data_IF_634183784710
#
_entry.id   IF_634183784710
#
_cell.length_a   1.000
_cell.length_b   1.000
_cell.length_c   1.000
_cell.angle_alpha   90.00
_cell.angle_beta   90.00
_cell.angle_gamma   90.00
#
_symmetry.space_group_name_H-M   'P 1'
#
loop_
_entity.id
_entity.type
_entity.pdbx_description
1 polymer ?
#
# COMPACT_ATOMS: atom_id res chain seq x y z
N UNK A 1 17.02 7.74 -14.08
CA UNK A 1 16.95 9.73 -13.15
C UNK A 1 16.91 9.08 -11.87
N UNK A 2 17.54 9.12 -10.56
CA UNK A 2 16.91 9.27 -9.13
C UNK A 2 15.76 9.90 -8.91
N UNK A 3 14.93 9.85 -8.84
CA UNK A 3 13.49 10.46 -8.10
C UNK A 3 14.17 10.72 -6.88
N UNK A 4 13.85 12.01 -6.51
CA UNK A 4 14.60 12.69 -5.26
C UNK A 4 13.71 11.75 -4.09
N UNK A 5 14.45 11.18 -3.16
CA UNK A 5 14.04 11.31 -1.71
C UNK A 5 12.31 12.14 -1.31
N UNK A 6 11.70 12.08 -1.03
CA UNK A 6 10.17 12.63 -0.59
C UNK A 6 10.45 12.39 0.76
N UNK A 7 9.96 13.50 1.72
CA UNK A 7 9.69 13.64 3.26
C UNK A 7 8.48 13.87 3.47
N UNK A 8 7.82 12.92 4.31
CA UNK A 8 6.21 12.70 4.26
C UNK A 8 5.90 13.85 5.82
N UNK A 9 6.80 14.23 6.53
CA UNK A 9 6.65 15.11 7.34
C UNK A 9 6.54 16.07 6.98
N UNK A 10 6.57 16.90 5.90
CA UNK A 10 6.41 17.85 5.01
C UNK A 10 5.55 17.89 3.72
N UNK A 11 4.91 16.61 3.67
CA UNK A 11 3.78 16.26 2.57
C UNK A 11 2.38 16.07 3.54
N UNK A 12 1.66 16.35 2.63
CA UNK A 12 0.22 15.97 2.84
C UNK A 12 0.11 14.71 2.96
N UNK A 13 -0.66 13.79 3.89
CA UNK A 13 -1.10 12.44 3.38
C UNK A 13 -1.54 12.27 2.03
N UNK A 14 -2.47 12.88 1.39
CA UNK A 14 -3.01 12.65 0.18
C UNK A 14 -1.99 12.96 -0.97
N UNK A 15 -0.74 13.20 -0.69
CA UNK A 15 0.26 13.46 -2.36
C UNK A 15 1.14 12.43 -1.99
N UNK A 16 1.17 11.94 -0.81
CA UNK A 16 2.08 10.62 -0.38
C UNK A 16 1.39 9.26 -1.11
N UNK A 17 0.00 9.64 -0.48
CA UNK A 17 -0.80 8.43 -1.25
C UNK A 17 -1.17 8.64 -2.89
N UNK A 18 -1.31 9.80 -3.57
CA UNK A 18 -1.22 10.04 -5.03
C UNK A 18 0.09 9.40 -5.51
N UNK A 19 1.26 9.95 -5.19
CA UNK A 19 2.70 9.28 -5.49
C UNK A 19 2.48 8.05 -5.35
N UNK A 20 2.50 7.35 -4.26
CA UNK A 20 2.48 5.66 -4.35
C UNK A 20 0.98 5.08 -5.16
N UNK A 21 0.23 5.54 -5.27
CA UNK A 21 -0.92 5.30 -6.09
C UNK A 21 -0.53 5.38 -7.62
N UNK A 22 0.26 6.40 -8.10
CA UNK A 22 0.75 6.16 -9.22
C UNK A 22 2.12 5.31 -9.34
N UNK A 23 2.65 4.77 -8.23
CA UNK A 23 4.03 3.69 -8.12
C UNK A 23 3.14 2.06 -8.57
N UNK A 24 2.37 2.41 -7.99
CA UNK A 24 0.96 0.59 -8.11
C UNK A 24 0.72 1.10 -9.69
N UNK A 25 0.32 1.46 -10.46
CA UNK A 25 -0.42 1.58 -11.10
C UNK A 25 0.79 1.60 -12.53
N UNK A 26 1.75 2.17 -12.16
CA UNK A 26 2.67 2.08 -13.54
C UNK A 26 3.87 0.67 -13.14
N UNK A 27 3.57 -0.42 -11.95
CA UNK A 27 4.35 -1.30 -11.18
C UNK A 27 5.63 -0.93 -10.88
N UNK A 28 5.59 -0.26 -10.30
CA UNK A 28 7.29 0.68 -9.91
C UNK A 28 7.67 0.25 -8.69
N UNK A 29 8.44 -0.65 -8.38
CA UNK A 29 8.83 -0.35 -7.28
C UNK A 29 9.05 1.00 -6.17
N UNK A 30 9.24 0.71 -4.85
CA UNK A 30 9.02 1.98 -3.76
C UNK A 30 10.39 1.87 -2.91
N UNK A 31 11.02 2.65 -2.63
CA UNK A 31 12.01 2.15 -1.12
C UNK A 31 11.27 3.22 -0.36
N UNK A 32 11.16 2.48 1.00
CA UNK A 32 10.60 3.67 2.04
C UNK A 32 11.48 3.52 3.33
N UNK A 33 11.58 4.66 3.76
CA UNK A 33 11.63 4.64 5.33
C UNK A 33 10.43 4.85 5.99
N UNK A 34 10.60 3.46 6.96
CA UNK A 34 9.45 3.13 7.60
C UNK A 34 9.80 3.20 9.22
N UNK A 35 9.00 3.67 10.02
CA UNK A 35 9.01 3.77 11.43
C UNK A 35 8.04 2.45 11.67
N UNK A 36 8.55 1.36 12.45
CA UNK A 36 7.90 0.39 13.30
C UNK A 36 7.50 0.98 14.86
N UNK A 37 6.68 0.50 15.10
CA UNK A 37 6.14 1.08 16.36
C UNK A 37 6.99 1.09 17.43
N UNK A 38 7.97 -0.28 17.25
CA UNK A 38 8.97 -0.34 18.66
C UNK A 38 9.67 -0.46 18.10
N UNK A 39 10.88 -0.03 16.33
CA UNK A 39 12.01 -0.39 16.45
C UNK A 39 12.20 0.69 15.53
N UNK A 40 13.54 0.56 15.40
CA UNK A 40 14.72 1.67 14.70
C UNK A 40 13.87 1.68 13.17
N UNK A 41 13.90 2.61 12.69
CA UNK A 41 13.38 2.85 11.40
C UNK A 41 13.87 2.00 10.02
N UNK A 42 13.34 1.30 9.59
CA UNK A 42 13.88 0.33 8.23
C UNK A 42 14.00 0.63 7.12
N UNK A 43 14.66 0.28 6.13
CA UNK A 43 14.83 1.02 4.70
C UNK A 43 13.76 -0.55 4.45
N UNK A 44 13.19 -0.16 3.35
CA UNK A 44 12.53 -1.56 2.73
C UNK A 44 12.11 -1.21 1.33
N UNK A 45 12.29 -2.07 0.44
CA UNK A 45 12.10 -2.04 -1.11
C UNK A 45 10.69 -2.38 -1.55
N UNK A 46 9.58 -1.91 -1.94
CA UNK A 46 8.10 -2.90 -1.65
C UNK A 46 7.91 -2.90 -2.84
N UNK A 47 6.58 -3.82 -3.89
CA UNK A 47 5.89 -3.77 -4.69
C UNK A 47 4.59 -3.13 -4.11
N UNK A 48 3.83 -2.42 -4.47
CA UNK A 48 2.40 -2.51 -4.20
C UNK A 48 2.02 -2.72 -4.84
N UNK A 49 0.49 -3.61 -4.43
CA UNK A 49 -0.82 -4.51 -4.53
C UNK A 49 -1.67 -3.68 -4.62
N UNK A 50 -2.14 -2.99 -3.55
CA UNK A 50 -3.26 -2.29 -2.69
C UNK A 50 -3.05 -1.44 -2.04
N UNK A 51 -4.37 -0.60 -1.92
CA UNK A 51 -4.32 0.55 -0.65
C UNK A 51 -5.35 0.50 -0.35
N UNK A 52 -5.26 0.34 0.86
CA UNK A 52 -6.66 -0.24 1.64
C UNK A 52 -6.70 0.79 2.91
N UNK A 53 -7.93 1.34 3.18
CA UNK A 53 -8.51 1.66 4.83
C UNK A 53 -8.44 0.69 5.40
N UNK A 54 -7.75 0.31 6.86
CA UNK A 54 -7.91 -0.62 7.93
C UNK A 54 -9.52 -0.62 8.56
N UNK A 55 -9.98 -1.28 9.63
CA UNK A 55 -11.01 -1.05 10.33
C UNK A 55 -11.44 -0.08 10.91
N UNK A 56 -10.17 0.87 11.66
CA UNK A 56 -9.32 1.16 12.58
C UNK A 56 -9.32 3.00 11.84
N UNK A 57 -9.62 2.65 10.74
CA UNK A 57 -9.37 3.85 9.72
C UNK A 57 -7.96 4.13 9.41
N UNK A 58 -6.68 3.32 9.69
CA UNK A 58 -5.80 3.47 9.10
C UNK A 58 -5.60 2.90 7.84
N UNK A 59 -4.65 3.84 6.84
CA UNK A 59 -4.68 3.81 6.10
C UNK A 59 -3.08 2.55 5.47
N UNK A 60 -3.38 1.43 4.92
CA UNK A 60 -2.28 0.52 4.49
C UNK A 60 -1.74 0.19 3.18
N UNK A 61 -0.33 -0.04 3.06
CA UNK A 61 -0.07 -0.45 1.90
C UNK A 61 0.44 -1.78 1.82
N UNK A 62 -0.63 -2.37 1.03
CA UNK A 62 -0.41 -3.62 0.99
C UNK A 62 0.48 -3.97 -0.56
N UNK A 63 1.73 -5.06 -0.27
CA UNK A 63 2.66 -4.82 -0.79
C UNK A 63 3.53 -6.34 -0.67
N UNK A 64 4.31 -6.57 -1.54
CA UNK A 64 5.28 -7.51 -1.51
C UNK A 64 6.85 -6.82 -1.14
N UNK A 65 7.37 -7.61 -0.10
CA UNK A 65 8.60 -6.67 0.24
C UNK A 65 9.95 -7.76 -0.06
N UNK A 66 10.28 -6.83 -0.83
CA UNK A 66 11.67 -7.34 -1.34
C UNK A 66 12.96 -8.06 -0.24
N UNK A 67 13.15 -7.17 0.63
CA UNK A 67 13.94 -7.66 1.81
C UNK A 67 13.59 -9.11 2.26
N UNK A 68 12.18 -9.55 2.84
CA UNK A 68 11.57 -10.62 3.17
C UNK A 68 10.85 -11.49 2.39
N UNK A 69 11.21 -10.96 0.75
CA UNK A 69 10.03 -11.98 0.43
C UNK A 69 8.52 -12.33 0.45
N UNK A 70 8.07 -11.31 0.90
CA UNK A 70 6.57 -11.74 1.40
C UNK A 70 6.04 -10.62 1.69
N UNK A 71 4.39 -10.88 1.57
CA UNK A 71 3.45 -9.99 1.32
C UNK A 71 3.89 -9.31 2.77
N UNK A 72 3.37 -8.04 3.05
CA UNK A 72 2.87 -7.40 4.48
C UNK A 72 2.39 -5.67 3.77
N UNK A 73 1.21 -5.51 4.69
CA UNK A 73 0.97 -4.41 4.85
C UNK A 73 1.76 -2.90 6.02
N UNK A 74 2.08 -2.04 5.13
CA UNK A 74 2.35 -0.99 5.66
C UNK A 74 1.78 0.30 6.13
N UNK A 75 1.56 0.46 6.93
CA UNK A 75 0.74 2.05 7.79
C UNK A 75 1.27 2.85 6.79
N UNK A 76 0.60 3.91 6.27
CA UNK A 76 0.71 4.96 5.20
C UNK A 76 1.76 5.83 5.82
N UNK A 77 1.00 6.43 7.39
CA UNK A 77 1.62 7.07 8.05
C UNK A 77 2.58 7.06 8.76
N UNK A 78 2.97 5.66 9.07
CA UNK A 78 4.47 5.20 9.12
C UNK A 78 6.02 5.81 8.37
N UNK A 79 5.54 5.63 7.06
CA UNK A 79 6.01 6.00 6.27
C UNK A 79 6.73 7.22 6.20
N UNK A 80 8.15 7.73 6.59
CA UNK A 80 9.15 8.61 7.13
C UNK A 80 9.15 9.67 5.68
N UNK A 81 9.62 8.67 4.60
CA UNK A 81 10.18 9.15 3.19
C UNK A 81 10.11 7.60 2.54
N UNK A 82 10.34 8.15 1.40
CA UNK A 82 10.07 7.07 0.12
C UNK A 82 10.67 7.57 -1.45
N UNK A 83 11.00 6.92 -2.38
CA UNK A 83 11.61 7.34 -3.51
C UNK A 83 10.99 5.89 -4.50
N UNK A 84 10.54 6.95 -5.42
CA UNK A 84 9.79 6.04 -6.30
C UNK A 84 11.05 5.05 -7.27
N UNK A 85 11.10 4.10 -7.77
CA UNK A 85 12.65 3.43 -8.36
C UNK A 85 12.65 3.45 -9.64
N UNK A 86 13.41 3.01 -10.73
CA UNK A 86 13.51 2.93 -12.32
C UNK A 86 13.30 1.58 -12.69
N UNK A 87 12.68 0.63 -11.60
CA UNK A 87 12.60 -0.50 -11.29
C UNK A 87 11.34 -1.44 -11.19
N UNK A 88 10.32 -2.39 -12.46
CA UNK A 88 9.39 -2.94 -12.17
C UNK A 88 9.60 -4.08 -11.18
N UNK A 89 8.01 -4.34 -11.04
CA UNK A 89 8.03 -5.43 -10.03
C UNK A 89 8.82 -7.08 -10.46
N UNK A 90 9.15 -7.56 -9.65
CA UNK A 90 9.84 -8.93 -9.72
C UNK A 90 9.59 -10.12 -8.70
N UNK A 91 8.76 -9.76 -7.86
CA UNK A 91 7.88 -10.49 -7.32
C UNK A 91 6.55 -11.13 -7.20
N UNK A 92 6.20 -12.44 -7.23
CA UNK A 92 5.29 -13.01 -7.44
C UNK A 92 4.12 -12.72 -6.76
N UNK A 93 3.25 -12.36 -6.80
CA UNK A 93 1.91 -11.89 -5.95
C UNK A 93 1.59 -12.88 -5.33
N UNK A 94 1.17 -13.80 -4.29
CA UNK A 94 0.79 -14.63 -3.40
C UNK A 94 -0.92 -14.37 -4.23
N UNK A 95 -1.08 -15.47 -4.52
CA UNK A 95 -3.42 -15.20 -4.92
C UNK A 95 -3.79 -15.10 -3.85
N UNK A 96 -4.02 -13.79 -3.28
CA UNK A 96 -4.53 -13.24 -2.30
C UNK A 96 -6.64 -13.51 -3.08
N UNK A 97 -6.87 -14.26 -1.51
CA UNK A 97 -8.65 -13.92 -2.40
C UNK A 97 -8.57 -12.64 -2.12
N UNK A 98 -9.21 -12.25 -2.89
CA UNK A 98 -9.32 -10.43 -3.25
C UNK A 98 -10.38 -10.18 -2.09
N UNK A 99 -10.22 -9.25 -1.05
CA UNK A 99 -11.74 -9.19 -0.23
C UNK A 99 -12.71 -9.28 -1.05
N UNK A 100 -13.77 -9.52 -1.31
CA UNK A 100 -15.08 -9.68 -2.42
C UNK A 100 -15.27 -8.42 -2.48
N UNK A 101 -14.81 -7.57 -3.58
CA UNK A 101 -15.64 -6.17 -3.55
C UNK A 101 -16.76 -6.21 -4.38
N UNK A 102 -17.38 -6.77 -3.13
CA UNK A 102 -19.19 -6.55 -3.83
C UNK A 102 -19.12 -5.45 -4.44
N UNK A 103 -19.05 -5.50 -5.69
CA UNK A 103 -19.40 -4.48 -6.40
C UNK A 103 -21.18 -4.34 -6.33
N UNK A 104 -22.12 -3.88 -5.73
CA UNK A 104 -23.58 -4.24 -5.89
C UNK A 104 -23.81 -2.99 -7.00
N UNK A 105 -24.17 -3.41 -7.95
CA UNK A 105 -24.76 -2.44 -9.36
C UNK A 105 -25.76 -1.65 -8.81
N UNK A 106 -26.13 -1.87 -7.79
CA UNK A 106 -27.60 -2.01 -7.47
C UNK A 106 -28.08 -1.73 -5.90
N UNK A 107 -28.87 -1.08 -5.08
CA UNK A 107 -29.03 -0.68 -3.82
C UNK A 107 -29.24 -2.12 -3.06
N UNK A 108 -30.04 -2.59 -3.77
CA UNK A 108 -30.44 -4.00 -3.85
C UNK A 108 -29.51 -4.95 -3.25
N UNK A 109 -28.77 -5.02 -4.29
CA UNK A 109 -27.36 -6.09 -4.43
C UNK A 109 -26.68 -5.11 -3.10
N UNK A 110 -26.57 -4.38 -2.66
CA UNK A 110 -25.64 -3.83 -1.36
C UNK A 110 -26.15 -4.58 -0.25
N UNK A 111 -27.73 -4.01 -0.71
CA UNK A 111 -28.58 -4.69 1.05
C UNK A 111 -28.55 -6.36 1.17
N UNK A 112 -28.87 -6.84 -0.09
CA UNK A 112 -28.37 -8.09 0.21
C UNK A 112 -27.05 -9.10 0.92
N UNK A 113 -26.01 -8.48 0.16
CA UNK A 113 -24.35 -7.88 0.46
C UNK A 113 -24.10 -7.96 2.05
N UNK A 114 -24.77 -7.03 2.02
CA UNK A 114 -24.68 -6.23 3.93
C UNK A 114 -24.94 -7.37 5.06
N UNK A 115 -26.72 -8.35 4.50
CA UNK A 115 -27.05 -9.07 5.02
C UNK A 115 -26.41 -10.14 5.45
N UNK A 116 -25.90 -10.76 4.38
CA UNK A 116 -25.09 -12.48 4.18
C UNK A 116 -23.70 -11.72 5.09
N UNK A 117 -23.39 -10.76 5.57
CA UNK A 117 -21.84 -10.62 5.97
C UNK A 117 -22.20 -10.84 7.92
N UNK A 118 -23.49 -10.84 7.99
CA UNK A 118 -23.54 -11.42 9.64
C UNK A 118 -23.72 -12.75 9.74
#
# INVERSE_FOLDING_TARGET
>A
MLDTMKNTAHQPLTDTLTDLGRAMDEQRAVTIAYADADEAPSIRTIEIHDIVTGGDGAVFVQSMDRLSESFRGFRADRIQMYITLDEAYVLDTPTIPLPVRFTALTDKEFVALELERN
#
